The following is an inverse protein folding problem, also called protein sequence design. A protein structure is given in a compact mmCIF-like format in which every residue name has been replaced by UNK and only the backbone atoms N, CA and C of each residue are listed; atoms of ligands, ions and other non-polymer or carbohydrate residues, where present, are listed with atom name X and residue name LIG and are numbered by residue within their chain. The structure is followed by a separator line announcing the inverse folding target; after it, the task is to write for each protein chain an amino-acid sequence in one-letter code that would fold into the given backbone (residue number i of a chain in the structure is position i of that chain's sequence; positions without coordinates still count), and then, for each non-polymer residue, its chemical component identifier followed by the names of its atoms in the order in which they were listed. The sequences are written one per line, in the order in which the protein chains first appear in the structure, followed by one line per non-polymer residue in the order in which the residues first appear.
data_IF_367485702254
#
_entry.id   IF_367485702254
#
_cell.length_a   1.000
_cell.length_b   1.000
_cell.length_c   1.000
_cell.angle_alpha   90.00
_cell.angle_beta   90.00
_cell.angle_gamma   90.00
#
_symmetry.space_group_name_H-M   'P 1'
#
loop_
_entity.id
_entity.type
_entity.pdbx_description
1 polymer ?
#
# COMPACT_ATOMS: atom_id res chain seq x y z
N UNK A 1 3.81 -10.17 -18.11
CA UNK A 1 5.26 -9.75 -17.77
C UNK A 1 5.26 -9.32 -16.31
N UNK A 2 6.40 -10.14 -15.66
CA UNK A 2 6.07 -9.79 -14.14
C UNK A 2 7.91 -9.40 -13.84
N UNK A 3 7.88 -7.97 -13.00
CA UNK A 3 9.47 -7.36 -13.00
C UNK A 3 9.47 -8.02 -11.47
N UNK A 4 10.54 -8.70 -11.03
CA UNK A 4 10.67 -8.54 -9.42
C UNK A 4 11.69 -7.55 -8.88
N UNK A 5 11.71 -6.74 -7.65
CA UNK A 5 12.37 -5.89 -7.47
C UNK A 5 12.55 -6.44 -5.59
N UNK A 6 13.95 -7.00 -6.02
CA UNK A 6 14.30 -7.54 -4.44
C UNK A 6 14.42 -6.60 -3.49
N UNK A 7 14.31 -6.82 -2.44
CA UNK A 7 14.46 -5.67 -1.38
C UNK A 7 15.11 -4.97 -0.98
N UNK A 8 16.35 -5.94 -0.99
CA UNK A 8 17.78 -5.30 -1.33
C UNK A 8 18.51 -4.34 -1.82
N UNK A 9 17.61 -4.29 -3.00
CA UNK A 9 17.85 -3.59 -4.50
C UNK A 9 16.92 -2.38 -4.53
N UNK A 10 16.02 -2.30 -3.27
CA UNK A 10 15.33 -1.19 -3.10
C UNK A 10 16.23 0.78 -2.49
N UNK A 11 15.42 1.57 -3.03
CA UNK A 11 16.19 2.85 -2.58
C UNK A 11 16.00 2.76 -0.78
N UNK A 12 16.00 3.76 0.08
CA UNK A 12 15.95 3.82 1.13
C UNK A 12 16.19 4.90 1.78
N UNK A 13 15.89 5.17 3.18
CA UNK A 13 16.54 6.16 3.53
C UNK A 13 16.49 6.37 5.52
N UNK A 14 17.28 6.56 6.55
CA UNK A 14 17.72 6.57 7.51
C UNK A 14 17.47 7.46 8.18
N UNK A 15 16.76 8.25 8.99
CA UNK A 15 16.50 9.46 9.89
C UNK A 15 16.48 9.03 11.46
N UNK A 16 16.71 7.68 11.90
CA UNK A 16 17.22 7.26 13.37
C UNK A 16 15.68 6.48 14.04
N UNK A 17 14.78 7.62 13.51
CA UNK A 17 13.21 7.51 14.25
C UNK A 17 12.61 6.61 13.12
N UNK A 18 12.99 7.05 11.51
CA UNK A 18 12.49 6.20 10.48
C UNK A 18 13.71 5.66 9.99
N UNK A 19 13.45 4.26 9.15
CA UNK A 19 14.01 3.51 8.08
C UNK A 19 12.99 3.22 7.27
N UNK A 20 13.19 3.45 6.11
CA UNK A 20 12.33 3.67 5.07
C UNK A 20 13.13 2.66 3.80
N UNK A 21 12.13 1.91 3.14
CA UNK A 21 12.36 1.68 1.80
C UNK A 21 11.35 2.13 0.48
N UNK A 22 12.01 2.43 -0.04
CA UNK A 22 11.59 3.20 -1.15
C UNK A 22 11.46 2.19 -2.56
N UNK A 23 10.56 1.13 -2.84
CA UNK A 23 10.03 0.80 -3.95
C UNK A 23 10.13 1.54 -5.60
N UNK A 24 9.86 3.22 -5.53
CA UNK A 24 9.70 3.63 -6.42
C UNK A 24 10.38 5.30 -6.03
N UNK A 25 11.00 6.06 -6.90
CA UNK A 25 11.95 7.27 -6.77
C UNK A 25 11.17 8.37 -5.78
N UNK A 26 11.61 8.23 -4.68
CA UNK A 26 10.82 9.30 -3.49
C UNK A 26 11.92 9.94 -2.87
N UNK A 27 11.69 11.58 -2.43
CA UNK A 27 12.28 12.15 -2.02
C UNK A 27 13.74 12.35 -2.42
N UNK A 28 15.00 11.85 -1.90
CA UNK A 28 16.02 11.84 -2.22
C UNK A 28 16.71 10.82 -3.35
N UNK A 29 15.91 9.53 -2.99
CA UNK A 29 16.19 8.62 -4.18
C UNK A 29 15.34 8.65 -5.30
N UNK A 30 16.48 8.68 -6.89
CA UNK A 30 15.87 9.00 -7.91
C UNK A 30 16.64 7.90 -8.92
N UNK A 31 15.72 6.94 -9.37
CA UNK A 31 15.60 5.85 -10.64
C UNK A 31 14.87 6.34 -11.29
N UNK A 32 15.04 6.91 -12.88
CA UNK A 32 14.24 7.18 -13.93
C UNK A 32 13.64 5.83 -14.23
N UNK A 33 13.98 4.88 -13.99
CA UNK A 33 12.84 3.19 -14.27
C UNK A 33 12.40 2.88 -13.38
N UNK A 34 11.91 3.52 -12.32
CA UNK A 34 10.73 3.68 -10.88
C UNK A 34 10.42 4.76 -10.92
N UNK A 35 9.72 5.25 -11.60
CA UNK A 35 9.44 6.77 -11.13
C UNK A 35 7.29 6.44 -11.11
N UNK A 36 6.98 5.77 -12.24
CA UNK A 36 5.69 5.46 -11.83
C UNK A 36 5.02 3.90 -12.27
N UNK A 37 3.94 3.12 -11.92
CA UNK A 37 3.56 2.32 -12.42
C UNK A 37 2.04 1.91 -12.44
N UNK A 38 1.91 2.10 -14.21
CA UNK A 38 0.61 2.99 -13.98
C UNK A 38 -0.11 4.33 -13.28
N UNK A 39 -0.74 4.75 -12.67
CA UNK A 39 -1.13 5.68 -11.76
C UNK A 39 -0.45 5.50 -10.46
N UNK A 40 0.15 4.59 -10.32
CA UNK A 40 0.84 4.30 -8.75
C UNK A 40 2.31 4.79 -8.89
N UNK A 41 2.35 6.10 -7.88
CA UNK A 41 3.12 7.05 -7.84
C UNK A 41 4.74 6.40 -6.74
N UNK A 42 4.42 5.75 -5.60
CA UNK A 42 4.49 5.76 -4.57
C UNK A 42 4.24 4.28 -3.60
N UNK A 43 5.59 3.79 -3.07
CA UNK A 43 5.12 2.68 -2.75
C UNK A 43 7.03 2.52 -0.86
N UNK A 44 6.68 3.18 -0.22
CA UNK A 44 7.53 3.00 0.86
C UNK A 44 6.79 1.62 1.69
N UNK A 45 7.95 1.46 2.57
CA UNK A 45 7.95 0.35 3.45
C UNK A 45 8.69 1.02 4.56
N UNK A 46 8.06 1.82 5.49
CA UNK A 46 8.41 2.05 6.58
C UNK A 46 8.30 1.67 7.73
N UNK A 47 9.38 1.50 8.77
CA UNK A 47 9.45 1.81 9.57
C UNK A 47 9.79 2.53 11.12
N UNK A 48 8.53 2.91 11.78
CA UNK A 48 8.47 3.82 12.75
C UNK A 48 8.66 3.85 14.17
N UNK A 49 9.55 3.84 14.72
CA UNK A 49 10.37 4.20 15.93
C UNK A 49 9.30 4.13 17.39
N UNK A 50 8.91 3.77 18.22
CA UNK A 50 7.84 4.07 19.06
C UNK A 50 8.11 5.49 19.22
N UNK A 51 6.88 5.85 19.76
CA UNK A 51 6.66 7.67 20.08
C UNK A 51 6.97 8.68 19.23
N UNK A 52 7.24 8.03 18.28
CA UNK A 52 8.05 9.15 17.02
C UNK A 52 6.72 9.19 15.59
N UNK A 53 7.44 9.91 14.70
CA UNK A 53 6.04 10.13 13.28
C UNK A 53 6.63 10.80 12.42
N UNK A 54 5.59 11.17 11.39
CA UNK A 54 5.81 12.62 10.85
C UNK A 54 5.38 13.48 10.96
N UNK A 55 5.74 14.79 11.40
CA UNK A 55 4.84 16.25 12.18
C UNK A 55 4.25 16.38 10.93
N UNK A 56 3.16 17.57 11.78
CA UNK A 56 2.06 18.14 9.99
C UNK A 56 2.87 18.55 9.16
N UNK A 57 2.75 18.10 8.24
CA UNK A 57 3.17 18.15 6.59
C UNK A 57 1.65 18.41 5.38
N UNK A 58 2.00 19.39 4.54
CA UNK A 58 1.14 19.18 3.73
C UNK A 58 1.06 18.34 2.73
N UNK A 59 0.00 17.59 1.68
CA UNK A 59 -0.02 17.25 0.43
C UNK A 59 -1.19 17.71 -0.01
N UNK A 60 -1.44 17.66 -1.42
CA UNK A 60 -2.46 18.01 -2.83
C UNK A 60 -2.83 17.05 -3.93
N UNK A 61 -3.37 17.21 -4.08
CA UNK A 61 -3.81 16.35 -5.61
C UNK A 61 -3.04 14.68 -4.95
N UNK A 62 -3.32 13.80 -4.29
CA UNK A 62 -2.96 12.72 -3.97
C UNK A 62 -3.96 11.81 -3.14
N UNK A 63 -4.01 10.73 -3.36
CA UNK A 63 -4.76 9.37 -2.78
C UNK A 63 -3.69 8.61 -1.90
N UNK A 64 -3.79 9.21 -0.72
CA UNK A 64 -2.58 8.12 -0.09
C UNK A 64 -2.99 7.57 0.99
N UNK A 65 -2.93 6.35 1.05
CA UNK A 65 -3.10 4.65 1.56
C UNK A 65 -2.09 4.27 2.24
N UNK A 66 -2.38 4.41 3.59
CA UNK A 66 -1.48 3.82 4.73
C UNK A 66 -1.91 2.19 4.99
N UNK A 67 -1.41 1.38 4.77
CA UNK A 67 -1.34 -0.25 5.39
C UNK A 67 -0.63 -0.62 6.34
N UNK A 68 -1.16 -1.07 7.20
CA UNK A 68 -0.26 -1.10 8.60
C UNK A 68 0.22 -2.62 8.90
N UNK A 69 1.10 -2.94 8.53
CA UNK A 69 2.03 -4.44 8.54
C UNK A 69 1.83 -5.11 10.36
N UNK A 70 2.44 -3.76 11.11
CA UNK A 70 2.30 -4.08 12.51
C UNK A 70 2.30 -2.76 13.80
N UNK A 71 1.67 -3.15 14.77
CA UNK A 71 1.41 -1.83 15.71
C UNK A 71 0.23 -1.05 15.26
N UNK A 72 0.31 -0.09 15.07
CA UNK A 72 -0.67 0.65 14.68
C UNK A 72 -0.13 2.10 14.36
N UNK A 73 -0.93 3.08 13.75
CA UNK A 73 -0.41 4.35 12.85
C UNK A 73 -1.43 5.60 13.70
N UNK A 74 -1.31 6.58 14.04
CA UNK A 74 -2.24 7.41 14.26
C UNK A 74 -2.47 8.76 13.29
N UNK A 75 -3.05 9.22 12.80
CA UNK A 75 -3.48 10.10 12.03
C UNK A 75 -4.08 11.26 12.65
N UNK A 76 -3.69 12.44 13.05
CA UNK A 76 -4.29 13.66 12.62
C UNK A 76 -4.48 14.96 11.47
N UNK A 77 -5.47 15.53 11.21
CA UNK A 77 -5.36 16.47 10.03
C UNK A 77 -5.81 18.04 10.30
N UNK A 78 -5.75 18.48 8.97
CA UNK A 78 -6.32 19.83 9.32
C UNK A 78 -7.73 19.85 9.15
N UNK A 79 -8.30 18.77 8.42
CA UNK A 79 -9.83 18.80 9.13
C UNK A 79 -10.46 18.49 10.39
N UNK A 80 -10.04 18.40 11.22
CA UNK A 80 -9.81 17.68 12.54
C UNK A 80 -10.71 16.18 12.84
N UNK A 81 -9.91 15.34 11.43
CA UNK A 81 -10.19 14.12 11.70
C UNK A 81 -8.90 13.87 12.43
N UNK A 82 -9.29 12.31 13.92
CA UNK A 82 -7.88 11.73 14.19
C UNK A 82 -8.52 10.23 14.07
N UNK A 83 -7.12 9.34 14.02
CA UNK A 83 -8.09 8.15 14.04
C UNK A 83 -6.52 7.37 14.35
N UNK A 84 -7.00 6.15 14.74
CA UNK A 84 -5.95 5.31 14.71
C UNK A 84 -6.06 3.76 14.24
N UNK A 85 -4.93 3.67 13.21
CA UNK A 85 -5.67 2.23 12.33
C UNK A 85 -4.33 1.12 12.51
N UNK A 86 -4.58 0.22 13.08
CA UNK A 86 -4.25 -0.74 13.67
C UNK A 86 -3.60 -1.97 12.36
N UNK A 87 -2.71 -2.96 12.64
CA UNK A 87 -1.80 -4.23 12.16
C UNK A 87 -3.39 -4.92 11.07
N UNK A 88 -3.05 -4.66 10.15
CA UNK A 88 -4.14 -5.36 8.86
C UNK A 88 -4.86 -4.62 8.44
N UNK A 89 -5.33 -3.45 8.66
CA UNK A 89 -6.40 -2.40 8.66
C UNK A 89 -5.62 -1.08 7.49
N UNK A 90 -6.52 -0.56 6.67
CA UNK A 90 -6.20 0.69 5.91
C UNK A 90 -6.96 2.18 6.08
N UNK A 91 -6.20 3.02 6.03
CA UNK A 91 -6.87 4.58 5.90
C UNK A 91 -6.74 5.06 4.45
N UNK A 92 -7.10 5.93 4.29
CA UNK A 92 -7.62 6.32 3.11
C UNK A 92 -7.07 8.00 3.30
N UNK A 93 -6.47 9.04 2.93
CA UNK A 93 -6.66 9.89 2.97
C UNK A 93 -6.50 11.22 1.46
N UNK A 94 -7.55 11.42 0.99
CA UNK A 94 -7.66 12.14 -0.64
C UNK A 94 -6.97 13.11 -0.01
N UNK A 95 -5.83 13.86 -0.77
CA UNK A 95 -5.81 15.00 -0.51
C UNK A 95 -6.15 16.39 -1.34
N UNK A 96 -6.58 15.76 -2.47
CA UNK A 96 -7.62 17.12 -3.28
C UNK A 96 -7.17 18.47 -2.99
N UNK A 97 -7.94 19.12 -2.97
CA UNK A 97 -7.18 20.92 -2.80
C UNK A 97 -6.22 21.20 -2.21
N UNK A 98 -5.93 20.51 -0.89
CA UNK A 98 -5.48 20.11 0.21
C UNK A 98 -5.31 19.88 1.10
N UNK A 99 -4.88 19.41 2.39
CA UNK A 99 -4.43 19.05 3.34
C UNK A 99 -3.23 19.09 4.23
N UNK A 100 -3.28 19.17 5.74
CA UNK A 100 -1.87 18.78 6.76
C UNK A 100 -2.53 17.89 7.24
N UNK A 101 -1.56 16.33 7.49
CA UNK A 101 -1.27 16.16 8.25
C UNK A 101 -0.16 15.61 9.26
N UNK A 102 -1.17 14.71 10.07
CA UNK A 102 0.75 14.10 10.83
C UNK A 102 0.37 12.75 10.98
N UNK A 103 1.31 11.85 10.83
CA UNK A 103 0.89 10.52 11.16
C UNK A 103 2.28 9.98 12.08
N UNK A 104 1.70 9.64 13.27
CA UNK A 104 2.52 9.32 14.63
C UNK A 104 2.42 7.72 14.62
N UNK A 105 3.48 7.19 15.42
CA UNK A 105 3.48 5.80 15.84
C UNK A 105 3.40 6.20 17.67
N UNK A 106 2.00 6.07 17.99
CA UNK A 106 2.33 6.00 19.42
C UNK A 106 1.57 4.83 20.12
N UNK A 107 2.34 3.78 20.03
CA UNK A 107 2.54 2.64 19.95
C UNK A 107 4.04 2.70 20.79
N UNK A 108 3.97 1.59 22.66
CA UNK A 108 5.16 1.73 23.42
C UNK A 108 6.05 0.43 21.96
N UNK A 109 5.62 0.31 21.13
CA UNK A 109 6.68 -1.01 20.78
C UNK A 109 6.75 -0.29 18.74
N UNK A 110 7.43 -0.89 17.94
CA UNK A 110 7.95 -0.34 16.72
C UNK A 110 7.15 -0.31 15.54
N UNK A 111 6.50 0.28 15.05
CA UNK A 111 5.25 0.48 13.94
C UNK A 111 5.87 -0.06 12.33
N UNK A 112 5.20 -0.90 11.59
CA UNK A 112 5.60 -1.41 10.46
C UNK A 112 4.03 -0.76 9.26
N UNK A 113 4.64 -0.10 8.27
CA UNK A 113 3.29 0.81 7.58
C UNK A 113 3.83 0.01 5.85
N UNK A 114 3.40 -0.20 4.80
CA UNK A 114 3.19 0.40 4.05
C UNK A 114 2.72 1.76 3.22
N UNK A 115 3.90 2.70 3.15
CA UNK A 115 3.05 4.05 2.71
C UNK A 115 2.76 4.30 1.10
N UNK A 116 1.25 4.09 0.69
CA UNK A 116 1.19 3.98 -0.99
C UNK A 116 0.43 5.35 -1.01
N UNK A 117 1.00 6.09 -2.72
CA UNK A 117 0.63 6.85 -2.96
C UNK A 117 0.14 6.92 -4.38
N UNK A 118 -1.20 7.33 -5.23
CA UNK A 118 -1.67 6.95 -6.09
C UNK A 118 -2.01 8.39 -7.08
N UNK A 119 -2.18 8.59 -7.87
CA UNK A 119 -2.22 9.89 -8.75
C UNK A 119 -3.80 10.21 -8.66
N UNK A 120 -4.45 10.64 -8.56
CA UNK A 120 -6.08 10.92 -8.47
C UNK A 120 -6.17 11.03 -10.45
N UNK A 121 -7.57 10.55 -10.84
CA UNK A 121 -8.00 10.60 -11.66
C UNK A 121 -8.53 12.37 -12.25
N UNK A 122 -8.69 12.93 -11.20
CA UNK A 122 -8.68 14.53 -11.17
C UNK A 122 -8.30 15.32 -9.86
N UNK A 123 -7.89 16.37 -10.11
CA UNK A 123 -7.55 17.25 -9.00
C UNK A 123 -8.50 18.42 -9.08
N UNK A 124 -8.23 19.16 -7.42
CA UNK A 124 -9.19 20.14 -6.62
C UNK A 124 -10.63 19.79 -6.55
N UNK A 125 -10.31 18.23 -6.01
CA UNK A 125 -11.24 17.60 -5.34
C UNK A 125 -11.58 18.07 -3.76
N UNK A 126 -12.18 18.28 -3.01
CA UNK A 126 -12.02 18.61 -1.32
C UNK A 126 -11.52 17.48 -0.80
N UNK A 127 -10.71 17.61 0.13
CA UNK A 127 -9.86 16.16 0.55
C UNK A 127 -10.90 15.76 1.71
N UNK A 128 -10.56 14.68 2.43
CA UNK A 128 -11.16 13.84 3.06
C UNK A 128 -10.22 12.73 3.14
N UNK A 129 -10.66 12.34 4.46
CA UNK A 129 -10.07 11.41 5.05
C UNK A 129 -10.49 10.46 5.84
N UNK A 130 -10.43 8.57 5.75
CA UNK A 130 -11.03 7.84 6.43
C UNK A 130 -10.71 6.46 6.66
N UNK A 131 -10.73 6.08 7.57
CA UNK A 131 -10.35 4.19 8.33
C UNK A 131 -11.12 3.64 8.19
N UNK A 132 -10.89 2.33 8.26
CA UNK A 132 -11.69 0.72 7.99
C UNK A 132 -11.43 -0.34 8.48
N UNK A 133 -12.19 -1.30 9.51
CA UNK A 133 -10.86 -2.30 9.80
C UNK A 133 -11.15 -3.59 9.10
N UNK A 134 -10.15 -4.34 8.74
CA UNK A 134 -10.58 -5.09 7.33
C UNK A 134 -10.37 -6.65 8.19
N UNK A 135 -11.00 -7.30 9.03
CA UNK A 135 -10.87 -8.75 9.65
C UNK A 135 -9.98 -9.63 8.90
N UNK A 136 -8.95 -10.09 8.88
CA UNK A 136 -7.66 -10.87 7.99
C UNK A 136 -8.54 -12.01 7.60
N UNK A 137 -9.64 -12.56 8.57
CA UNK A 137 -10.29 -13.81 8.27
C UNK A 137 -11.47 -13.66 7.18
N UNK A 138 -11.79 -12.19 6.70
CA UNK A 138 -12.44 -12.09 5.64
C UNK A 138 -11.52 -12.36 4.44
N UNK A 139 -10.58 -12.43 4.32
CA UNK A 139 -9.04 -12.50 3.02
C UNK A 139 -8.57 -13.43 3.50
N UNK A 140 -9.03 -14.60 4.29
CA UNK A 140 -8.08 -15.84 4.16
C UNK A 140 -8.67 -16.51 2.83
N UNK A 141 -7.60 -16.90 2.37
CA UNK A 141 -7.66 -17.94 0.82
C UNK A 141 -8.05 -17.10 0.13
N UNK A 142 -8.57 -15.46 -0.17
CA UNK A 142 -8.39 -14.76 -1.23
C UNK A 142 -8.49 -13.12 -1.09
N UNK A 143 -8.28 -12.47 -2.45
CA UNK A 143 -8.11 -11.18 -2.24
C UNK A 143 -9.55 -10.04 -2.20
N UNK A 144 -9.20 -9.28 -0.90
CA UNK A 144 -10.12 -8.60 -0.44
C UNK A 144 -10.07 -7.07 -0.94
N UNK A 145 -10.99 -6.51 -1.47
CA UNK A 145 -10.79 -4.97 -1.87
C UNK A 145 -10.63 -4.24 -0.42
N UNK A 146 -9.67 -3.34 -0.61
CA UNK A 146 -9.85 -2.39 1.18
C UNK A 146 -9.75 -1.12 0.66
N UNK A 147 -9.26 -0.48 -0.77
CA UNK A 147 -9.01 0.88 -1.31
C UNK A 147 -9.87 0.72 -2.73
N UNK A 148 -10.59 1.15 -3.33
CA UNK A 148 -11.46 1.63 -4.36
C UNK A 148 -11.45 2.99 -4.84
N UNK A 149 -11.57 2.83 -6.31
CA UNK A 149 -12.56 3.69 -7.06
C UNK A 149 -13.55 3.79 -8.27
N UNK A 150 -13.35 2.32 -8.03
CA UNK A 150 -14.87 1.50 -8.73
C UNK A 150 -15.97 1.21 -8.14
N UNK A 151 -16.71 1.86 -9.06
CA UNK A 151 -18.82 1.80 -7.96
C UNK A 151 -19.18 0.79 -7.52
N UNK A 152 -18.19 0.12 -7.97
CA UNK A 152 -19.02 -1.91 -7.74
C UNK A 152 -18.64 -1.96 -5.67
N UNK A 153 -17.48 -1.17 -5.62
CA UNK A 153 -16.75 -2.05 -4.26
C UNK A 153 -16.93 -0.89 -3.14
N UNK A 154 -18.49 -0.82 -3.01
CA UNK A 154 -19.36 -0.05 -2.05
C UNK A 154 -18.81 -0.85 -0.59
N UNK A 155 -18.01 -1.70 -0.29
CA UNK A 155 -17.48 -2.19 0.95
C UNK A 155 -15.57 -1.60 1.27
N UNK A 156 -15.59 -1.12 0.61
CA UNK A 156 -13.94 -0.28 0.23
C UNK A 156 -14.30 0.65 0.50
N UNK A 157 -12.94 1.19 0.90
CA UNK A 157 -12.64 2.90 1.48
C UNK A 157 -12.61 3.66 0.02
N UNK A 158 -13.25 4.53 -0.10
CA UNK A 158 -13.22 5.20 -1.89
C UNK A 158 -12.12 6.06 -1.37
N UNK A 159 -11.68 6.13 -2.95
CA UNK A 159 -10.38 6.84 -3.39
C UNK A 159 -10.92 7.23 -5.14
N UNK A 160 -10.25 8.04 -5.44
CA UNK A 160 -10.65 9.02 -6.54
C UNK A 160 -9.66 9.04 -7.72
N UNK A 161 -9.49 7.37 -7.90
CA UNK A 161 -8.61 7.25 -9.28
C UNK A 161 -9.01 6.09 -9.41
N UNK A 162 -8.94 5.47 -11.07
CA UNK A 162 -8.88 4.27 -11.69
C UNK A 162 -8.01 3.30 -10.77
N UNK A 163 -8.02 2.94 -9.66
CA UNK A 163 -7.16 1.51 -8.98
C UNK A 163 -7.93 1.56 -7.91
N UNK A 164 -7.42 -0.04 -7.38
CA UNK A 164 -7.71 -0.97 -6.42
C UNK A 164 -6.49 -1.32 -5.13
N UNK A 165 -6.60 -1.39 -4.35
CA UNK A 165 -5.54 -2.08 -3.41
C UNK A 165 -6.49 -2.93 -2.49
N UNK A 166 -5.79 -4.26 -2.91
CA UNK A 166 -6.14 -5.46 -2.26
C UNK A 166 -5.31 -6.29 -1.31
N UNK A 167 -5.90 -7.03 -0.50
CA UNK A 167 -4.99 -8.03 0.34
C UNK A 167 -5.24 -9.11 0.45
N UNK A 168 -4.61 -10.06 0.67
CA UNK A 168 -4.80 -11.13 0.73
C UNK A 168 -4.22 -12.14 1.95
N UNK A 169 -4.66 -12.84 2.75
CA UNK A 169 -3.82 -13.64 3.92
C UNK A 169 -4.09 -15.81 3.59
N UNK A 170 -2.64 -15.99 3.35
CA UNK A 170 -3.03 -17.22 2.57
C UNK A 170 -2.11 -18.14 3.70
N UNK A 171 -2.87 -19.42 3.58
CA UNK A 171 -1.42 -20.37 4.44
C UNK A 171 -0.55 -21.10 3.49
N UNK A 172 0.44 -21.85 3.87
CA UNK A 172 1.57 -22.47 3.29
C UNK A 172 0.65 -23.46 1.87
N UNK A 173 0.56 -23.61 0.84
CA UNK A 173 0.35 -24.19 -0.29
C UNK A 173 -0.94 -23.53 -0.77
N UNK A 174 -1.91 -22.62 -0.25
CA UNK A 174 -2.73 -22.14 -1.02
C UNK A 174 -2.79 -21.37 -2.12
N UNK A 175 -3.52 -21.16 -2.86
CA UNK A 175 -3.04 -20.34 -3.79
C UNK A 175 -4.57 -19.20 -3.63
N UNK A 176 -3.97 -18.03 -4.41
CA UNK A 176 -5.31 -16.95 -4.57
C UNK A 176 -5.15 -16.28 -6.31
N UNK A 177 -6.60 -16.08 -6.57
CA UNK A 177 -6.42 -15.62 -8.16
C UNK A 177 -6.76 -13.82 -7.97
N UNK A 178 -6.26 -13.10 -8.64
CA UNK A 178 -6.82 -12.03 -8.76
C UNK A 178 -6.63 -11.45 -10.19
N UNK A 179 -8.14 -11.44 -10.90
CA UNK A 179 -8.75 -11.27 -12.74
C UNK A 179 -8.06 -9.56 -12.50
N UNK A 180 -6.87 -9.56 -13.24
CA UNK A 180 -6.47 -8.03 -13.16
C UNK A 180 -6.64 -7.45 -14.77
N UNK A 181 -6.78 -8.60 -15.62
CA UNK A 181 -6.93 -7.93 -16.78
C UNK A 181 -5.51 -7.25 -18.03
N UNK A 182 -5.38 -7.66 -19.29
CA UNK A 182 -3.98 -7.38 -19.46
C UNK A 182 -3.90 -5.89 -20.24
N UNK A 183 -4.77 -4.99 -20.10
CA UNK A 183 -4.87 -3.58 -19.85
C UNK A 183 -4.09 -2.70 -18.43
N UNK A 184 -4.62 -3.79 -18.01
CA UNK A 184 -4.34 -3.15 -16.38
C UNK A 184 -2.61 -3.37 -15.97
N UNK A 185 -1.95 -2.64 -15.36
CA UNK A 185 -0.99 -2.60 -14.09
C UNK A 185 -1.09 -3.73 -12.84
N UNK A 186 -0.34 -4.08 -12.07
CA UNK A 186 -0.62 -4.24 -10.88
C UNK A 186 1.20 -4.54 -10.10
N UNK A 187 0.98 -3.89 -8.73
CA UNK A 187 2.50 -3.80 -8.24
C UNK A 187 1.86 -4.94 -7.16
N UNK A 188 2.53 -6.02 -6.12
CA UNK A 188 2.56 -6.36 -5.44
C UNK A 188 3.62 -6.53 -4.59
N UNK A 189 3.58 -6.75 -3.28
CA UNK A 189 4.11 -6.49 -2.22
C UNK A 189 3.53 -7.79 -1.43
N UNK A 190 4.61 -8.93 -0.63
CA UNK A 190 4.07 -10.07 0.12
C UNK A 190 4.62 -8.77 1.20
N UNK A 191 3.71 -8.64 2.35
CA UNK A 191 3.88 -7.89 3.71
C UNK A 191 4.39 -8.82 4.55
N UNK A 192 4.09 -10.05 4.60
CA UNK A 192 5.01 -11.41 5.12
C UNK A 192 5.04 -12.49 4.03
N UNK A 193 6.09 -13.29 4.28
CA UNK A 193 6.07 -14.58 4.10
C UNK A 193 6.60 -14.70 2.57
N UNK A 194 6.69 -15.80 2.02
CA UNK A 194 7.13 -15.84 0.35
C UNK A 194 6.30 -16.65 0.09
N UNK A 195 5.97 -15.88 -1.42
CA UNK A 195 5.34 -16.35 -2.70
C UNK A 195 5.40 -16.67 -3.64
N UNK A 196 5.18 -17.35 -4.74
CA UNK A 196 5.08 -17.09 -5.98
C UNK A 196 3.66 -16.75 -7.06
N UNK A 197 4.26 -16.04 -7.97
CA UNK A 197 3.34 -14.79 -8.59
C UNK A 197 3.74 -15.20 -9.81
N UNK A 198 2.46 -16.04 -10.90
CA UNK A 198 3.12 -16.79 -12.12
C UNK A 198 3.70 -16.73 -12.28
N UNK A 199 4.52 -18.05 -11.46
CA UNK A 199 5.87 -18.78 -11.92
C UNK A 199 7.17 -18.08 -11.25
N UNK A 200 7.11 -16.57 -10.60
CA UNK A 200 8.10 -15.76 -10.25
C UNK A 200 8.12 -15.86 -8.27
N UNK A 201 8.92 -16.47 -8.06
CA UNK A 201 9.21 -16.36 -6.85
C UNK A 201 9.40 -15.22 -6.12
N UNK A 202 8.90 -14.26 -5.02
CA UNK A 202 8.71 -13.59 -4.07
C UNK A 202 9.48 -13.92 -2.69
N UNK A 203 10.36 -13.37 -2.12
CA UNK A 203 10.48 -12.94 -0.30
C UNK A 203 9.28 -12.32 -0.15
N UNK A 204 9.37 -12.13 1.27
CA UNK A 204 8.91 -10.59 2.08
C UNK A 204 9.60 -9.56 1.62
N UNK A 205 8.36 -8.93 1.76
CA UNK A 205 8.71 -7.22 1.12
C UNK A 205 9.41 -6.72 -0.22
N UNK A 206 9.51 -8.27 -1.28
CA UNK A 206 10.33 -7.97 -2.60
C UNK A 206 8.74 -7.04 -3.39
N UNK A 207 8.97 -6.32 -4.55
CA UNK A 207 7.98 -5.91 -5.11
C UNK A 207 7.89 -6.65 -6.43
N UNK A 208 7.08 -6.46 -7.19
CA UNK A 208 7.04 -6.96 -8.41
C UNK A 208 5.98 -6.37 -9.13
N UNK A 209 6.35 -5.87 -10.08
CA UNK A 209 6.15 -4.92 -11.58
C UNK A 209 5.16 -5.86 -12.68
N UNK A 210 4.08 -6.16 -12.38
CA UNK A 210 2.88 -6.56 -13.17
C UNK A 210 2.61 -6.17 -14.11
N UNK A 211 2.14 -6.43 -15.26
CA UNK A 211 1.34 -5.97 -16.53
C UNK A 211 1.66 -7.11 -17.75
N UNK A 212 0.56 -7.10 -18.31
CA UNK A 212 0.02 -7.92 -19.67
C UNK A 212 -0.07 -9.33 -18.81
N UNK A 213 -1.03 -9.27 -17.72
CA UNK A 213 -1.31 -10.49 -17.35
C UNK A 213 -2.55 -10.89 -17.00
N UNK A 214 -3.65 -11.46 -17.68
CA UNK A 214 -4.95 -11.60 -17.73
C UNK A 214 -5.68 -11.89 -16.25
N UNK A 215 -4.64 -13.11 -15.01
CA UNK A 215 -5.31 -13.20 -14.12
C UNK A 215 -3.40 -13.05 -12.93
N UNK A 216 -3.91 -12.56 -12.06
CA UNK A 216 -2.26 -12.82 -11.29
C UNK A 216 -2.87 -13.79 -10.03
N UNK A 217 -1.92 -15.15 -10.58
CA UNK A 217 -1.85 -16.45 -9.57
C UNK A 217 -1.13 -15.85 -8.54
N UNK A 218 -1.51 -15.82 -7.31
CA UNK A 218 -0.92 -15.97 -5.94
C UNK A 218 -0.30 -17.21 -5.29
N UNK A 219 0.77 -18.22 -5.16
CA UNK A 219 0.77 -18.99 -4.65
C UNK A 219 1.69 -18.87 -3.45
N UNK A 220 1.08 -19.09 -1.85
CA UNK A 220 1.77 -18.94 -0.77
C UNK A 220 3.20 -19.91 -0.71
N UNK A 221 4.15 -20.24 -0.04
CA UNK A 221 5.31 -20.75 -0.12
C UNK A 221 5.79 -21.13 1.25
N UNK A 222 4.85 -20.28 1.87
CA UNK A 222 4.77 -20.24 3.45
C UNK A 222 3.63 -19.07 4.04
N UNK A 223 3.48 -19.31 5.04
CA UNK A 223 2.39 -18.65 5.39
C UNK A 223 2.43 -16.88 5.06
N UNK A 224 1.77 -16.10 4.28
CA UNK A 224 2.22 -15.19 3.56
C UNK A 224 0.00 -13.79 3.90
N UNK A 225 1.08 -13.04 4.24
CA UNK A 225 0.02 -11.55 3.87
C UNK A 225 0.65 -10.78 2.51
N UNK A 226 -0.37 -10.45 1.78
CA UNK A 226 -0.26 -10.27 0.42
C UNK A 226 -1.15 -8.86 0.13
N UNK A 227 -0.21 -7.67 -0.09
CA UNK A 227 -0.78 -6.82 -0.76
C UNK A 227 -0.76 -5.94 -2.63
N UNK A 228 -2.00 -5.91 -2.71
CA UNK A 228 -1.81 -5.72 -4.35
C UNK A 228 -2.49 -4.24 -4.33
N UNK A 229 -2.00 -3.03 -5.12
CA UNK A 229 -2.55 -2.38 -5.83
C UNK A 229 -2.90 -2.65 -7.69
N UNK A 230 -3.58 -2.53 -7.73
CA UNK A 230 -4.06 -2.31 -9.68
C UNK A 230 -4.26 -1.21 -9.73
N UNK A 231 -3.56 -0.75 -10.65
CA UNK A 231 -3.66 0.64 -11.52
C UNK A 231 -3.71 0.75 -12.80
N UNK A 232 -4.35 1.17 -13.40
CA UNK A 232 -5.09 2.05 -14.60
C UNK A 232 -3.54 2.40 -15.54
#
# INVERSE_FOLDING_TARGET
MIERRPFESLGGANHGWLNAKHHFSFANYYDPKRMNWGNLRVWNDDEIAAGTGFPPHPHADMEIITYVRDGAITHEDSLGNKGRTVAGDVQVMSAGTGIRHAEYNAEPDLTRIFQIWIEPTRRGDAPSWGTKPFPKGERSGQFVVLASGFEGDKDALPIRTDARIVAATLKAGDSADYPLGVARRAYLVPAKGEVEVNGVRLNARDGAAIAQEDVVTVKALSDAEIVLVDAA
#
